data_IF_848242097084
#
_entry.id   IF_848242097084
#
_cell.length_a   1.000
_cell.length_b   1.000
_cell.length_c   1.000
_cell.angle_alpha   90.00
_cell.angle_beta   90.00
_cell.angle_gamma   90.00
#
_symmetry.space_group_name_H-M   'P 1'
#
loop_
_entity.id
_entity.type
_entity.pdbx_description
1 polymer ?
#
# COMPACT_ATOMS: atom_id res chain seq x y z
N UNK A 1 -20.58 13.89 24.88
CA UNK A 1 -20.98 12.40 25.08
C UNK A 1 -19.25 11.70 25.36
N UNK A 2 -18.86 11.32 26.71
CA UNK A 2 -17.78 10.83 26.63
C UNK A 2 -18.22 9.40 27.25
N UNK A 3 -18.15 8.34 26.63
CA UNK A 3 -18.25 6.97 26.99
C UNK A 3 -16.86 6.12 27.38
N UNK A 4 -16.49 5.84 28.50
CA UNK A 4 -15.47 5.09 28.92
C UNK A 4 -14.92 4.18 27.53
N UNK A 5 -13.59 3.30 27.73
CA UNK A 5 -12.83 2.46 26.48
C UNK A 5 -13.92 1.52 26.61
N UNK A 6 -14.32 1.06 25.70
CA UNK A 6 -14.42 -0.33 25.64
C UNK A 6 -13.86 -1.35 25.29
N UNK A 7 -13.53 -2.76 26.00
CA UNK A 7 -12.89 -3.47 25.19
C UNK A 7 -13.28 -4.97 25.07
N UNK A 8 -12.83 -5.77 23.93
CA UNK A 8 -13.23 -6.88 23.76
C UNK A 8 -12.34 -7.54 23.05
N UNK A 9 -12.89 -8.70 22.71
CA UNK A 9 -11.54 -10.09 21.83
C UNK A 9 -11.98 -9.43 20.33
N UNK A 10 -10.86 -9.61 19.75
CA UNK A 10 -11.29 -9.67 18.30
C UNK A 10 -12.69 -10.99 17.85
N UNK A 11 -13.63 -10.34 17.27
CA UNK A 11 -14.66 -10.77 16.85
C UNK A 11 -15.47 -11.32 15.39
N UNK A 12 -14.94 -9.68 14.96
CA UNK A 12 -15.51 -9.37 13.91
C UNK A 12 -13.89 -9.47 12.40
N UNK A 13 -14.67 -9.16 11.30
CA UNK A 13 -13.49 -9.01 10.04
C UNK A 13 -14.21 -7.60 9.45
N UNK A 14 -12.93 -7.03 9.49
CA UNK A 14 -13.84 -5.47 8.75
C UNK A 14 -13.77 -5.63 7.43
N UNK A 15 -14.73 -4.97 7.06
CA UNK A 15 -15.43 -5.21 5.03
C UNK A 15 -15.43 -3.34 5.16
N UNK A 16 -14.54 -2.75 3.90
CA UNK A 16 -14.58 -1.68 3.37
C UNK A 16 -15.13 -1.77 1.92
N UNK A 17 -16.55 -1.53 1.60
CA UNK A 17 -16.66 -0.94 0.24
C UNK A 17 -16.30 0.62 -0.05
N UNK A 18 -15.91 0.42 -1.18
CA UNK A 18 -15.40 1.96 -1.80
C UNK A 18 -14.95 1.73 -3.31
N UNK A 19 -15.61 2.85 -3.51
CA UNK A 19 -15.14 3.40 -5.11
C UNK A 19 -13.56 3.91 -5.28
N UNK A 20 -12.85 3.82 -3.63
CA UNK A 20 -11.36 4.26 -3.70
C UNK A 20 -11.13 3.98 -2.70
N UNK A 21 -9.44 3.42 -3.27
CA UNK A 21 -9.10 2.51 -1.94
C UNK A 21 -8.33 3.80 -1.58
N UNK A 22 -8.45 3.32 0.19
CA UNK A 22 -8.10 4.34 1.18
C UNK A 22 -6.37 4.47 1.00
N UNK A 23 -5.53 5.53 1.93
CA UNK A 23 -3.95 5.64 1.51
C UNK A 23 -4.12 4.99 2.92
N UNK A 24 -2.73 4.08 2.43
CA UNK A 24 -2.06 2.99 3.37
C UNK A 24 -0.79 3.43 3.26
N UNK A 25 0.21 3.11 4.08
CA UNK A 25 1.93 3.61 3.87
C UNK A 25 2.30 2.43 3.29
N UNK A 26 2.65 2.31 1.90
CA UNK A 26 3.42 1.64 1.29
C UNK A 26 4.79 0.81 2.03
N UNK A 27 4.61 1.50 3.02
CA UNK A 27 6.32 0.81 4.06
C UNK A 27 5.61 -0.22 5.25
N UNK A 28 4.22 -0.35 5.48
CA UNK A 28 3.45 -0.81 6.67
C UNK A 28 3.79 -2.07 6.35
N UNK A 29 4.25 -2.87 6.26
CA UNK A 29 4.03 -4.56 6.16
C UNK A 29 3.22 -5.16 7.29
N UNK A 30 2.70 -4.67 8.20
CA UNK A 30 1.86 -5.50 9.00
C UNK A 30 0.60 -4.78 8.62
N UNK A 31 0.35 -4.07 7.95
CA UNK A 31 -0.92 -3.82 7.62
C UNK A 31 -1.04 -4.50 6.21
N UNK A 32 -0.25 -4.25 5.10
CA UNK A 32 -0.34 -5.04 3.71
C UNK A 32 -0.80 -6.47 3.86
N UNK A 33 -0.31 -7.14 4.98
CA UNK A 33 -0.42 -8.69 5.52
C UNK A 33 -1.79 -8.84 5.37
N UNK A 34 -2.51 -8.10 5.64
CA UNK A 34 -4.31 -7.98 6.15
C UNK A 34 -4.78 -7.77 4.70
N UNK A 35 -4.35 -7.03 4.43
CA UNK A 35 -5.87 -6.12 3.79
C UNK A 35 -5.52 -6.88 2.34
N UNK A 36 -6.92 -7.14 1.93
CA UNK A 36 -7.02 -8.17 0.22
C UNK A 36 -7.99 -7.13 0.24
N UNK A 37 -7.66 -6.63 -1.49
CA UNK A 37 -8.34 -5.84 -2.58
C UNK A 37 -9.50 -6.87 -3.52
N UNK A 38 -10.57 -7.06 -2.96
CA UNK A 38 -11.13 -7.71 -4.11
C UNK A 38 -12.09 -6.88 -5.20
N UNK A 39 -11.64 -7.15 -6.44
CA UNK A 39 -12.08 -6.08 -7.38
C UNK A 39 -13.68 -6.82 -7.97
N UNK A 40 -14.51 -5.67 -8.34
CA UNK A 40 -15.97 -5.60 -8.43
C UNK A 40 -15.79 -5.17 -9.74
N UNK A 41 -15.20 -5.96 -11.25
CA UNK A 41 -15.17 -5.04 -12.17
C UNK A 41 -16.11 -4.98 -13.08
N UNK A 42 -17.19 -5.98 -12.91
CA UNK A 42 -18.32 -5.84 -14.17
C UNK A 42 -19.10 -5.05 -13.41
N UNK A 43 -19.52 -4.29 -14.96
CA UNK A 43 -20.86 -3.01 -14.58
C UNK A 43 -21.77 -3.73 -15.80
N UNK A 44 -22.81 -3.84 -14.77
CA UNK A 44 -23.86 -4.45 -15.16
C UNK A 44 -24.99 -3.47 -16.33
N UNK A 45 -25.23 -3.60 -17.35
CA UNK A 45 -26.11 -2.76 -18.06
C UNK A 45 -27.49 -2.09 -17.56
N UNK A 46 -27.85 -0.76 -17.67
CA UNK A 46 -28.88 -0.77 -17.20
C UNK A 46 -30.39 -1.46 -17.86
N UNK A 47 -30.21 -2.08 -18.82
CA UNK A 47 -31.50 -2.88 -18.91
C UNK A 47 -31.03 -4.40 -18.64
N UNK A 48 -30.24 -5.03 -17.99
CA UNK A 48 -29.82 -6.08 -17.86
C UNK A 48 -30.16 -6.25 -16.32
N UNK A 49 -30.05 -4.97 -15.74
CA UNK A 49 -29.96 -4.80 -14.03
C UNK A 49 -31.24 -5.50 -13.24
N UNK A 50 -31.16 -6.53 -12.68
CA UNK A 50 -32.48 -7.40 -12.06
C UNK A 50 -32.40 -6.27 -10.75
N UNK A 51 -34.06 -5.80 -10.74
CA UNK A 51 -34.30 -4.69 -9.98
C UNK A 51 -35.05 -5.84 -8.87
N UNK A 52 -35.18 -6.52 -9.10
CA UNK A 52 -36.00 -7.92 -7.94
C UNK A 52 -34.84 -8.95 -6.95
N UNK A 53 -33.56 -8.55 -7.24
CA UNK A 53 -32.32 -9.14 -7.13
C UNK A 53 -32.39 -9.14 -5.58
N UNK A 54 -32.20 -8.35 -4.89
CA UNK A 54 -32.76 -8.41 -3.31
C UNK A 54 -33.75 -9.16 -2.81
N UNK A 55 -35.14 -9.49 -3.31
CA UNK A 55 -36.09 -10.23 -2.79
C UNK A 55 -36.00 -11.90 -3.15
N UNK A 56 -35.28 -11.92 -4.98
CA UNK A 56 -34.91 -13.38 -4.96
C UNK A 56 -34.04 -14.13 -4.15
N UNK A 57 -32.43 -12.65 -3.28
CA UNK A 57 -31.78 -13.65 -2.78
C UNK A 57 -32.36 -13.61 -1.46
N UNK A 58 -33.22 -13.69 -0.62
CA UNK A 58 -34.21 -13.69 0.21
C UNK A 58 -34.88 -14.95 0.30
N UNK A 59 -35.34 -15.30 -0.85
CA UNK A 59 -35.84 -16.27 -1.30
C UNK A 59 -34.98 -18.00 -1.21
N UNK A 60 -33.92 -16.99 -1.83
CA UNK A 60 -32.51 -18.26 -1.85
C UNK A 60 -31.75 -18.46 -0.45
N UNK A 61 -31.87 -18.06 0.68
CA UNK A 61 -31.11 -17.48 1.70
C UNK A 61 -31.13 -18.83 2.39
N UNK A 62 -31.57 -20.22 2.06
CA UNK A 62 -30.90 -21.34 2.74
C UNK A 62 -29.89 -21.72 1.80
N UNK A 63 -30.32 -21.48 1.02
CA UNK A 63 -29.22 -22.35 -0.49
C UNK A 63 -27.89 -21.52 -0.28
N UNK A 64 -27.95 -20.24 -0.29
CA UNK A 64 -26.83 -19.34 0.18
C UNK A 64 -26.32 -19.60 1.22
N UNK A 65 -26.97 -19.98 2.29
CA UNK A 65 -26.52 -20.42 3.88
C UNK A 65 -25.03 -21.88 3.80
N UNK A 66 -26.17 -22.53 2.98
CA UNK A 66 -25.66 -24.12 2.80
C UNK A 66 -24.09 -23.55 1.68
N UNK A 67 -24.40 -23.17 0.87
CA UNK A 67 -22.87 -22.88 0.03
C UNK A 67 -21.74 -21.77 0.61
N UNK A 68 -22.11 -21.16 1.59
CA UNK A 68 -21.26 -20.63 2.41
C UNK A 68 -20.16 -21.75 3.30
N UNK A 69 -21.84 -22.65 4.08
CA UNK A 69 -20.91 -23.95 5.02
C UNK A 69 -19.90 -24.59 4.25
N UNK A 70 -20.50 -25.30 2.85
CA UNK A 70 -20.06 -25.51 1.73
C UNK A 70 -18.27 -24.67 1.79
N UNK A 71 -18.53 -23.67 1.56
CA UNK A 71 -16.90 -22.98 1.37
C UNK A 71 -15.94 -22.94 3.03
N UNK A 72 -16.94 -22.83 4.11
CA UNK A 72 -16.55 -22.92 5.39
C UNK A 72 -15.59 -24.29 5.59
N UNK A 73 -15.69 -25.56 4.75
CA UNK A 73 -15.37 -27.20 4.84
C UNK A 73 -13.78 -26.77 4.41
N UNK A 74 -14.17 -26.48 3.03
CA UNK A 74 -13.18 -25.88 2.20
C UNK A 74 -12.05 -24.76 3.03
N UNK A 75 -12.52 -24.18 3.51
CA UNK A 75 -11.56 -22.80 4.26
C UNK A 75 -10.87 -23.79 4.97
N UNK A 76 -11.44 -24.76 5.99
CA UNK A 76 -10.60 -25.58 7.02
C UNK A 76 -10.21 -26.35 6.33
N UNK A 77 -9.90 -26.53 5.39
CA UNK A 77 -9.24 -27.77 4.51
C UNK A 77 -7.79 -27.34 3.79
N UNK A 78 -7.71 -26.39 3.07
CA UNK A 78 -6.90 -25.69 2.42
C UNK A 78 -6.87 -24.48 3.08
N UNK A 79 -7.24 -23.39 3.77
CA UNK A 79 -7.05 -21.98 4.39
C UNK A 79 -7.93 -21.41 3.14
N UNK A 80 -7.19 -19.82 3.72
CA UNK A 80 -7.63 -18.91 2.29
C UNK A 80 -7.05 -18.80 1.42
N UNK A 81 -7.45 -19.60 -0.11
CA UNK A 81 -6.72 -19.41 -0.58
C UNK A 81 -7.26 -18.29 -2.01
N UNK A 82 -6.47 -17.68 -1.32
CA UNK A 82 -6.53 -16.37 -2.27
C UNK A 82 -6.29 -16.53 -3.86
N UNK A 83 -7.51 -15.68 -4.76
CA UNK A 83 -7.37 -15.85 -6.04
C UNK A 83 -6.16 -14.93 -6.83
N UNK A 84 -5.97 -15.44 -7.83
CA UNK A 84 -4.79 -14.27 -8.37
C UNK A 84 -4.79 -12.90 -8.86
N UNK A 85 -6.38 -12.76 -9.14
CA UNK A 85 -6.81 -11.49 -9.38
C UNK A 85 -6.51 -10.65 -7.99
N UNK A 86 -7.35 -10.83 -6.79
CA UNK A 86 -7.28 -10.42 -5.32
C UNK A 86 -5.76 -10.13 -4.95
N UNK A 87 -4.88 -11.01 -5.22
CA UNK A 87 -3.55 -10.99 -5.11
C UNK A 87 -3.17 -10.03 -6.16
N UNK A 88 -2.85 -9.73 -7.67
CA UNK A 88 -2.66 -9.01 -7.87
C UNK A 88 -3.48 -7.49 -7.78
N UNK A 89 -4.85 -7.47 -7.25
CA UNK A 89 -5.30 -6.08 -6.96
C UNK A 89 -4.59 -5.15 -5.79
N UNK A 90 -4.58 -6.04 -5.15
CA UNK A 90 -3.87 -5.84 -3.66
C UNK A 90 -2.18 -5.36 -3.64
N UNK A 91 -1.50 -6.06 -4.53
CA UNK A 91 -0.07 -5.41 -4.81
C UNK A 91 -0.14 -4.34 -5.72
N UNK A 92 -0.71 -4.45 -6.98
CA UNK A 92 -0.97 -2.31 -7.07
C UNK A 92 -1.73 -1.56 -6.39
N UNK A 93 -2.44 -2.06 -5.82
CA UNK A 93 -2.78 -1.15 -4.15
C UNK A 93 -1.61 -0.87 -3.50
N UNK A 94 -1.21 -1.69 -3.40
CA UNK A 94 0.56 -1.18 -2.90
C UNK A 94 1.90 -0.53 -3.03
N UNK A 95 1.77 -0.97 -4.44
CA UNK A 95 2.56 -0.16 -5.12
C UNK A 95 2.15 1.42 -5.68
N UNK A 96 0.78 1.22 -5.67
CA UNK A 96 0.27 2.99 -5.66
C UNK A 96 0.34 3.86 -4.55
N UNK A 97 0.62 2.86 -3.95
CA UNK A 97 0.60 3.64 -2.15
C UNK A 97 2.32 4.22 -1.86
N UNK A 98 3.04 3.38 -2.84
CA UNK A 98 4.31 3.64 -2.03
C UNK A 98 4.92 4.86 -2.99
N UNK A 99 4.58 6.00 -2.28
CA UNK A 99 5.01 7.29 -2.99
C UNK A 99 6.65 7.66 -2.28
N UNK A 100 7.05 6.85 -1.72
CA UNK A 100 8.53 6.62 -1.99
C UNK A 100 9.24 6.13 -2.94
N UNK A 101 9.10 5.14 -3.50
CA UNK A 101 9.28 4.29 -4.76
C UNK A 101 9.28 5.16 -5.67
N UNK A 102 7.84 5.88 -5.80
CA UNK A 102 7.42 6.98 -6.92
C UNK A 102 8.30 8.00 -6.89
N UNK A 103 8.64 9.01 -5.64
CA UNK A 103 9.69 9.49 -5.90
C UNK A 103 11.10 9.08 -6.02
N UNK A 104 11.38 8.40 -5.98
CA UNK A 104 12.59 7.49 -6.26
C UNK A 104 12.90 7.05 -7.61
N UNK A 105 11.73 7.18 -8.12
CA UNK A 105 11.80 6.70 -10.11
C UNK A 105 11.59 8.13 -10.62
N UNK A 106 11.03 8.95 -10.22
CA UNK A 106 10.65 10.24 -10.87
C UNK A 106 11.78 11.07 -10.81
N UNK A 107 12.33 11.28 -9.31
CA UNK A 107 13.49 12.29 -9.28
C UNK A 107 15.08 11.69 -8.45
N UNK A 108 15.25 10.61 -8.75
CA UNK A 108 16.39 9.61 -8.66
C UNK A 108 17.21 9.03 -10.03
N UNK A 109 18.41 8.78 -9.61
CA UNK A 109 19.39 8.25 -10.02
C UNK A 109 19.78 7.39 -9.75
N UNK A 110 19.59 6.03 -10.09
CA UNK A 110 19.44 4.90 -9.16
C UNK A 110 21.03 4.03 -10.32
N UNK A 111 21.63 4.19 -11.27
CA UNK A 111 21.79 3.03 -12.41
C UNK A 111 23.46 3.21 -12.03
N UNK A 112 24.26 3.57 -10.71
CA UNK A 112 25.36 3.34 -10.75
C UNK A 112 26.08 3.58 -9.06
N UNK A 113 26.85 2.88 -8.43
CA UNK A 113 26.82 2.13 -6.95
C UNK A 113 28.03 3.36 -6.81
N UNK A 114 28.43 4.16 -7.95
CA UNK A 114 29.24 5.63 -6.91
C UNK A 114 28.77 6.64 -6.75
N UNK A 115 26.82 7.02 -6.83
CA UNK A 115 25.73 7.82 -6.52
C UNK A 115 25.95 7.63 -5.53
N UNK A 116 25.63 8.90 -4.80
CA UNK A 116 25.97 9.20 -3.44
C UNK A 116 24.89 10.16 -3.04
N UNK A 117 24.45 10.36 -1.69
CA UNK A 117 23.82 11.27 -1.49
C UNK A 117 23.29 11.49 -0.10
N UNK A 118 23.05 12.73 0.71
CA UNK A 118 23.02 12.62 2.32
C UNK A 118 21.21 12.31 2.39
N UNK A 119 20.81 12.28 3.65
CA UNK A 119 19.40 12.16 3.55
C UNK A 119 18.98 13.37 3.73
N UNK A 120 19.50 14.46 4.16
CA UNK A 120 19.15 15.84 3.80
C UNK A 120 18.72 16.23 2.48
N UNK A 121 19.90 16.18 1.24
CA UNK A 121 19.42 16.05 0.52
C UNK A 121 18.07 15.40 -0.37
N UNK A 122 18.31 14.32 0.04
CA UNK A 122 17.47 13.69 -0.67
C UNK A 122 15.87 13.86 -0.43
N UNK A 123 15.43 14.26 1.45
CA UNK A 123 14.51 14.63 1.66
C UNK A 123 13.87 16.26 1.16
N UNK A 124 14.95 17.18 0.96
CA UNK A 124 14.76 18.46 0.35
C UNK A 124 13.91 18.47 -1.05
N UNK A 125 14.87 17.01 -1.79
CA UNK A 125 14.30 16.64 -3.35
C UNK A 125 12.57 16.34 -2.96
N UNK A 126 12.72 15.64 -1.96
CA UNK A 126 11.29 15.12 -1.77
C UNK A 126 10.08 16.05 -1.11
N UNK A 127 10.80 16.87 -0.43
CA UNK A 127 9.70 17.98 0.20
C UNK A 127 9.27 18.60 -1.31
N UNK A 128 9.92 18.89 -2.68
CA UNK A 128 9.34 19.62 -3.56
C UNK A 128 8.81 19.01 -4.68
N UNK A 129 9.29 17.92 -4.63
CA UNK A 129 8.58 16.63 -5.60
C UNK A 129 7.12 16.43 -4.87
N UNK A 130 7.02 15.92 -3.44
CA UNK A 130 5.46 15.59 -3.09
C UNK A 130 4.61 16.76 -3.25
N UNK A 131 4.90 18.06 -3.01
CA UNK A 131 4.03 19.61 -3.35
C UNK A 131 3.17 19.41 -4.97
N UNK A 132 4.44 18.54 -5.37
CA UNK A 132 3.98 19.12 -7.21
C UNK A 132 2.67 17.79 -6.81
N UNK A 133 3.14 16.53 -6.52
CA UNK A 133 2.62 15.15 -6.38
C UNK A 133 0.88 15.36 -5.49
N UNK A 134 1.15 16.30 -5.11
CA UNK A 134 0.27 15.95 -3.86
C UNK A 134 0.08 15.27 -2.49
N UNK A 135 1.29 14.62 -2.40
CA UNK A 135 1.50 13.48 -1.43
C UNK A 135 1.53 14.26 -0.11
N UNK A 136 0.83 13.56 0.99
CA UNK A 136 0.98 14.01 2.30
C UNK A 136 2.77 13.89 2.90
N UNK A 137 2.61 14.70 4.18
CA UNK A 137 3.97 15.04 4.36
C UNK A 137 4.31 13.96 5.08
N UNK A 138 5.74 13.43 5.48
CA UNK A 138 6.10 12.23 6.32
C UNK A 138 7.34 13.26 6.83
N UNK A 139 7.52 12.81 8.24
CA UNK A 139 8.62 12.85 8.97
C UNK A 139 10.01 12.68 8.07
N UNK A 140 11.37 13.66 8.17
CA UNK A 140 12.55 13.00 7.63
C UNK A 140 12.89 11.57 8.06
N UNK A 141 12.37 11.29 9.71
CA UNK A 141 12.88 9.91 9.94
C UNK A 141 12.11 8.66 9.27
N UNK A 142 10.90 9.11 8.92
CA UNK A 142 10.15 7.98 8.06
C UNK A 142 10.92 7.78 6.99
N UNK A 143 11.11 9.07 6.31
CA UNK A 143 11.65 9.01 4.93
C UNK A 143 12.77 8.54 4.95
N UNK A 144 13.88 8.47 5.98
CA UNK A 144 15.19 7.62 6.08
C UNK A 144 14.94 6.04 5.90
N UNK A 145 13.74 5.86 7.16
CA UNK A 145 13.42 4.43 7.06
C UNK A 145 13.05 3.39 5.76
N UNK A 146 12.30 4.57 4.83
CA UNK A 146 11.64 4.09 4.11
C UNK A 146 12.52 3.82 2.76
N UNK A 147 13.44 5.06 2.96
CA UNK A 147 14.81 4.73 1.82
C UNK A 147 15.52 3.37 2.72
N UNK A 148 15.42 3.27 3.48
CA UNK A 148 16.38 2.21 4.06
C UNK A 148 15.60 0.50 3.61
N UNK A 149 14.12 0.89 3.83
CA UNK A 149 13.66 -0.18 3.25
C UNK A 149 13.51 -0.47 1.59
N UNK A 150 13.99 0.37 1.11
CA UNK A 150 14.21 0.49 -0.35
C UNK A 150 15.68 0.25 -0.82
N UNK A 151 16.46 -0.42 0.00
CA UNK A 151 17.33 -0.45 -0.55
C UNK A 151 18.87 0.54 -0.57
N UNK A 152 18.49 1.54 -0.16
CA UNK A 152 19.58 2.78 -0.04
C UNK A 152 20.01 3.43 1.52
N UNK A 153 20.31 1.93 2.49
CA UNK A 153 20.39 2.40 3.77
C UNK A 153 21.48 3.34 4.25
N UNK A 154 21.78 4.05 5.24
CA UNK A 154 22.81 4.49 5.69
C UNK A 154 24.10 4.00 5.86
N UNK A 155 25.26 4.89 4.74
CA UNK A 155 26.57 3.88 5.08
C UNK A 155 26.99 4.18 5.93
N UNK A 156 27.53 3.33 7.12
CA UNK A 156 28.50 3.69 8.34
C UNK A 156 29.68 3.80 7.92
N UNK A 157 30.76 4.90 8.16
CA UNK A 157 31.79 5.63 7.46
C UNK A 157 32.19 6.34 6.41
N UNK A 158 32.65 7.14 6.26
CA UNK A 158 33.42 7.98 5.31
C UNK A 158 33.36 9.49 6.24
N UNK A 159 35.10 10.12 6.35
CA UNK A 159 34.89 11.03 7.26
C UNK A 159 34.35 12.36 7.15
N UNK A 160 33.40 12.46 6.22
CA UNK A 160 32.57 13.46 5.26
C UNK A 160 30.57 13.31 5.55
N UNK A 161 30.46 12.41 6.60
CA UNK A 161 29.03 12.55 7.19
C UNK A 161 28.47 10.98 6.93
N UNK A 162 26.82 11.04 6.63
CA UNK A 162 26.06 10.07 6.51
C UNK A 162 25.34 10.18 5.48
N UNK A 163 26.10 9.15 4.59
CA UNK A 163 25.86 8.88 2.90
C UNK A 163 24.67 7.65 3.09
N UNK A 164 24.47 7.35 1.80
CA UNK A 164 23.07 6.62 1.14
C UNK A 164 23.68 7.04 -0.24
N UNK A 165 24.24 5.31 -0.42
CA UNK A 165 25.29 4.82 -1.54
C UNK A 165 24.34 4.35 -2.83
N UNK A 166 24.31 4.28 -4.06
CA UNK A 166 23.98 3.84 -4.86
C UNK A 166 22.69 4.89 -5.66
N UNK A 167 22.54 6.17 -4.89
CA UNK A 167 21.62 7.12 -4.96
C UNK A 167 21.68 8.69 -5.40
N UNK A 168 21.44 8.99 -6.16
CA UNK A 168 21.46 10.75 -6.05
C UNK A 168 20.17 11.47 -6.90
N UNK A 169 19.62 12.42 -6.23
CA UNK A 169 19.02 13.58 -7.50
C UNK A 169 19.12 13.96 -8.37
N UNK A 170 18.17 13.68 -9.27
CA UNK A 170 18.13 14.06 -10.86
C UNK A 170 18.39 15.35 -10.99
N UNK A 171 19.59 15.69 -11.56
CA UNK A 171 19.89 17.15 -11.82
C UNK A 171 20.98 17.75 -10.85
N UNK A 172 20.96 17.64 -9.49
CA UNK A 172 22.30 17.58 -8.72
C UNK A 172 23.34 17.71 -9.86
N UNK A 173 24.12 18.84 -10.43
CA UNK A 173 25.19 19.13 -10.32
C UNK A 173 26.34 18.72 -9.16
N UNK A 174 27.25 17.97 -10.05
CA UNK A 174 28.54 17.70 -8.89
C UNK A 174 28.77 18.33 -8.20
N UNK A 175 28.47 17.85 -6.70
CA UNK A 175 29.22 18.90 -5.17
C UNK A 175 29.54 18.02 -5.21
N UNK A 176 31.30 18.23 -5.96
CA UNK A 176 32.71 18.27 -5.43
C UNK A 176 33.02 19.48 -4.45
N UNK A 177 33.11 19.03 -3.21
CA UNK A 177 34.16 19.81 -2.44
C UNK A 177 34.50 19.23 -1.37
#
# INVERSE_FOLDING_TARGET
MRQDFVEFTPSHTPLLITNHLPRVPGDDTAIWRRIRVVPFEVVIPADEQDRELDARLQLEADSILSWAVAGWSDYQRIGLSQPDAVLAATSNYREDSDTIKRFIDDECVTSSPVLKATTTHLFEAWQRWRVQEGVPEISRKAFGQSLDTHGYPVTDKARDGRWRAGIAVRGADDFDD
#
